data_IF_262350215063
#
_entry.id   IF_262350215063
#
_cell.length_a   1.000
_cell.length_b   1.000
_cell.length_c   1.000
_cell.angle_alpha   90.00
_cell.angle_beta   90.00
_cell.angle_gamma   90.00
#
_symmetry.space_group_name_H-M   'P 1'
#
loop_
_entity.id
_entity.type
_entity.pdbx_description
1 polymer ?
#
# COMPACT_ATOMS: atom_id res chain seq x y z
N UNK A 1 11.86 1.41 26.13
CA UNK A 1 11.30 1.08 24.95
C UNK A 1 10.16 1.47 24.29
N UNK A 2 10.32 2.11 23.36
CA UNK A 2 9.32 2.66 22.85
C UNK A 2 8.24 1.65 21.84
N UNK A 3 7.57 0.85 21.35
CA UNK A 3 6.92 0.03 20.73
C UNK A 3 6.18 1.05 20.24
N UNK A 4 6.16 1.51 19.13
CA UNK A 4 5.53 2.56 18.27
C UNK A 4 4.57 1.32 17.93
N UNK A 5 3.32 1.44 18.02
CA UNK A 5 2.36 0.52 17.75
C UNK A 5 2.04 0.75 16.06
N UNK A 6 2.75 0.31 15.11
CA UNK A 6 2.90 0.48 13.85
C UNK A 6 1.53 -0.29 13.34
N UNK A 7 1.41 -1.37 13.94
CA UNK A 7 0.04 -2.40 13.76
C UNK A 7 -1.23 -0.95 13.40
N UNK A 8 -1.83 -0.38 13.99
CA UNK A 8 -3.05 0.64 13.61
C UNK A 8 -2.09 1.82 12.84
N UNK A 9 -1.31 1.70 12.65
CA UNK A 9 -0.91 2.61 11.67
C UNK A 9 -1.15 2.27 10.32
N UNK A 10 -0.87 0.67 10.02
CA UNK A 10 -1.24 0.45 8.90
C UNK A 10 -2.84 -0.20 8.52
N UNK A 11 -3.23 -0.24 9.85
CA UNK A 11 -4.53 -0.57 9.63
C UNK A 11 -5.44 0.70 9.58
N UNK A 12 -5.00 1.82 9.57
CA UNK A 12 -5.26 3.10 9.15
C UNK A 12 -5.39 3.67 7.89
N UNK A 13 -3.78 3.10 7.47
CA UNK A 13 -3.45 3.38 5.94
C UNK A 13 -4.54 2.57 5.17
N UNK A 14 -4.63 1.38 5.67
CA UNK A 14 -4.93 0.42 4.82
C UNK A 14 -6.57 0.85 4.24
N UNK A 15 -7.12 1.29 5.70
CA UNK A 15 -8.65 1.50 5.89
C UNK A 15 -8.73 3.20 5.19
N UNK A 16 -8.29 3.63 4.87
CA UNK A 16 -8.27 5.24 4.24
C UNK A 16 -7.99 4.68 2.80
N UNK A 17 -7.08 3.79 2.34
CA UNK A 17 -7.08 3.28 0.87
C UNK A 17 -8.84 2.70 0.19
N UNK A 18 -9.11 1.39 1.02
CA UNK A 18 -9.74 0.88 0.83
C UNK A 18 -11.51 1.73 1.07
N UNK A 19 -11.51 2.58 2.30
CA UNK A 19 -12.64 3.90 1.94
C UNK A 19 -12.10 4.84 0.74
N UNK A 20 -11.60 4.68 0.17
CA UNK A 20 -10.73 6.00 -1.23
C UNK A 20 -11.51 4.77 -2.36
N UNK A 21 -11.42 3.61 -2.19
CA UNK A 21 -11.85 2.43 -3.01
C UNK A 21 -13.50 2.48 -3.19
N UNK A 22 -13.93 1.93 -1.90
CA UNK A 22 -15.31 2.34 -1.76
C UNK A 22 -16.23 3.62 -1.99
N UNK A 23 -15.45 4.66 -1.76
CA UNK A 23 -16.24 5.89 -1.87
C UNK A 23 -16.71 5.74 -3.95
N UNK A 24 -16.15 4.93 -4.76
CA UNK A 24 -17.21 5.01 -5.92
C UNK A 24 -17.93 4.40 -6.12
N UNK A 25 -18.79 3.51 -5.18
CA UNK A 25 -19.99 3.29 -4.31
C UNK A 25 -20.68 2.42 -5.54
N UNK A 26 -20.10 1.34 -5.91
CA UNK A 26 -20.58 0.09 -6.27
C UNK A 26 -19.54 -0.89 -6.75
N UNK A 27 -20.09 -2.68 -6.95
CA UNK A 27 -19.27 -3.55 -6.92
C UNK A 27 -18.15 -3.10 -8.45
N UNK A 28 -18.83 -2.93 -9.62
CA UNK A 28 -18.05 -2.38 -10.86
C UNK A 28 -16.76 -1.26 -10.54
N UNK A 29 -17.00 -0.31 -9.73
CA UNK A 29 -16.05 0.86 -9.70
C UNK A 29 -14.84 0.23 -8.21
N UNK A 30 -15.39 -0.79 -7.67
CA UNK A 30 -15.05 -1.26 -6.60
C UNK A 30 -13.63 -2.49 -7.49
N UNK A 31 -14.74 -3.35 -8.23
CA UNK A 31 -13.24 -3.84 -9.31
C UNK A 31 -12.39 -3.18 -9.99
N UNK A 32 -12.88 -1.44 -10.23
CA UNK A 32 -12.36 -0.87 -11.73
C UNK A 32 -11.22 -0.43 -10.32
N UNK A 33 -10.93 0.02 -9.58
CA UNK A 33 -10.21 0.40 -8.11
C UNK A 33 -9.16 -0.65 -7.92
N UNK A 34 -9.11 -2.11 -8.23
CA UNK A 34 -8.87 -3.36 -7.76
C UNK A 34 -8.25 -2.81 -8.95
N UNK A 35 -8.02 -3.39 -10.23
CA UNK A 35 -7.60 -3.60 -11.51
C UNK A 35 -6.75 -2.39 -11.18
N UNK A 36 -6.89 -1.29 -11.38
CA UNK A 36 -6.19 -0.12 -11.43
C UNK A 36 -5.01 -0.27 -10.09
N UNK A 37 -5.17 -0.80 -8.99
CA UNK A 37 -4.37 -0.82 -7.84
C UNK A 37 -3.58 -1.56 -8.47
N UNK A 38 -3.81 -2.97 -8.77
CA UNK A 38 -3.14 -4.19 -8.95
C UNK A 38 -2.40 -3.81 -10.48
N UNK A 39 -2.92 -2.94 -11.35
CA UNK A 39 -2.12 -2.56 -12.17
C UNK A 39 -0.70 -1.62 -11.60
N UNK A 40 -1.34 -0.55 -10.83
CA UNK A 40 -0.38 0.25 -10.28
C UNK A 40 0.56 -1.05 -9.70
N UNK A 41 0.56 -1.75 -8.77
CA UNK A 41 1.34 -2.69 -7.97
C UNK A 41 2.02 -3.80 -8.70
N UNK A 42 1.78 -4.14 -10.48
CA UNK A 42 2.67 -5.02 -11.00
C UNK A 42 3.78 -3.47 -11.74
N UNK A 43 3.02 -2.92 -12.39
CA UNK A 43 4.11 -1.35 -12.87
C UNK A 43 4.80 -1.07 -11.82
N UNK A 44 4.31 -0.99 -10.42
CA UNK A 44 5.31 -0.95 -9.66
C UNK A 44 7.11 -1.69 -9.49
N UNK A 45 6.11 -2.82 -9.41
CA UNK A 45 7.16 -4.15 -9.49
C UNK A 45 8.14 -4.62 -10.35
N UNK A 46 7.46 -3.79 -11.57
CA UNK A 46 8.37 -4.03 -12.99
C UNK A 46 9.25 -2.58 -13.01
N UNK A 47 9.08 -1.76 -12.44
CA UNK A 47 9.80 -0.61 -12.41
C UNK A 47 10.54 -0.77 -11.23
N UNK A 48 10.92 -1.19 -10.15
CA UNK A 48 11.43 -1.25 -8.97
C UNK A 48 12.20 -2.55 -9.11
N UNK A 49 12.03 -3.59 -10.62
CA UNK A 49 13.30 -3.84 -10.68
C UNK A 49 13.75 -5.59 -10.57
N UNK A 50 12.66 -5.69 -9.31
CA UNK A 50 12.43 -7.18 -8.95
C UNK A 50 13.03 -7.60 -6.62
N UNK A 51 13.75 -6.25 -6.58
CA UNK A 51 13.93 -6.33 -5.37
C UNK A 51 13.80 -5.33 -4.42
N UNK A 52 12.66 -5.47 -4.10
CA UNK A 52 11.95 -4.12 -2.69
C UNK A 52 12.79 -4.35 -1.83
N UNK A 53 14.26 -3.90 -1.86
CA UNK A 53 15.27 -4.40 -0.63
C UNK A 53 14.59 -2.80 0.10
N UNK A 54 13.91 -2.80 1.06
CA UNK A 54 13.12 -1.91 1.91
C UNK A 54 14.13 -2.02 3.43
N UNK A 55 15.44 -2.87 2.90
CA UNK A 55 16.71 -3.15 3.94
C UNK A 55 17.55 -1.99 3.70
N UNK A 56 17.90 -1.12 2.59
CA UNK A 56 18.82 -0.43 2.63
C UNK A 56 18.41 1.41 3.33
N UNK A 57 16.97 1.15 3.30
CA UNK A 57 16.18 2.94 3.74
C UNK A 57 16.33 2.49 5.12
N UNK A 58 16.20 1.31 5.55
CA UNK A 58 16.02 0.93 7.53
C UNK A 58 17.34 0.98 7.84
N UNK A 59 18.40 1.23 7.24
CA UNK A 59 19.96 1.10 7.94
C UNK A 59 20.48 2.30 8.72
N UNK A 60 19.44 3.90 8.46
CA UNK A 60 20.08 5.04 8.45
C UNK A 60 19.40 5.47 9.68
N UNK A 61 19.72 5.06 11.17
CA UNK A 61 19.65 5.71 12.14
C UNK A 61 20.21 5.28 13.20
N UNK A 62 21.68 5.75 12.64
CA UNK A 62 23.12 5.73 13.78
C UNK A 62 22.77 6.95 14.59
#
# INVERSE_FOLDING_TARGET
MNTIPVLPIIGMAVGIILGLAGAFGGLGAFLLVLVLGALGLLVGRIAEGGEIDLSHLTARRR
#
